data_IF_849239176721
#
_entry.id   IF_849239176721
#
_cell.length_a   1.000
_cell.length_b   1.000
_cell.length_c   1.000
_cell.angle_alpha   90.00
_cell.angle_beta   90.00
_cell.angle_gamma   90.00
#
_symmetry.space_group_name_H-M   'P 1'
#
loop_
_entity.id
_entity.type
_entity.pdbx_description
1 polymer ?
#
# COMPACT_ATOMS: atom_id res chain seq x y z
N UNK A 1 -17.10 -10.15 14.98
CA UNK A 1 -15.62 -10.48 14.35
C UNK A 1 -14.90 -11.85 15.19
N UNK A 2 -14.48 -11.87 16.36
CA UNK A 2 -13.70 -12.82 16.89
C UNK A 2 -14.31 -14.13 16.50
N UNK A 3 -16.07 -14.38 16.66
CA UNK A 3 -16.49 -15.46 16.73
C UNK A 3 -16.79 -16.04 15.36
N UNK A 4 -16.34 -15.23 14.50
CA UNK A 4 -16.62 -15.97 13.19
C UNK A 4 -15.48 -17.31 12.44
N UNK A 5 -16.07 -17.97 11.77
CA UNK A 5 -15.11 -19.33 10.92
C UNK A 5 -14.34 -18.43 9.58
N UNK A 6 -13.42 -19.21 9.22
CA UNK A 6 -13.00 -18.53 8.52
C UNK A 6 -13.50 -18.41 6.83
N UNK A 7 -14.45 -19.45 6.88
CA UNK A 7 -15.26 -19.42 5.81
C UNK A 7 -16.13 -18.72 5.58
N UNK A 8 -16.68 -17.55 6.74
CA UNK A 8 -17.52 -16.78 7.04
C UNK A 8 -16.70 -15.39 6.76
N UNK A 9 -14.97 -15.31 6.97
CA UNK A 9 -14.64 -14.11 6.88
C UNK A 9 -14.20 -13.90 5.94
N UNK A 10 -14.24 -14.72 4.45
CA UNK A 10 -13.71 -14.76 3.58
C UNK A 10 -15.11 -14.98 2.52
N UNK A 11 -16.23 -14.89 2.86
CA UNK A 11 -17.72 -14.78 2.20
C UNK A 11 -17.97 -13.14 2.28
N UNK A 12 -17.40 -12.80 3.77
CA UNK A 12 -17.44 -10.77 3.86
C UNK A 12 -16.52 -10.49 2.94
N UNK A 13 -14.58 -11.12 3.21
CA UNK A 13 -13.65 -10.45 2.45
C UNK A 13 -12.90 -11.29 1.54
N UNK A 14 -13.58 -11.34 0.23
CA UNK A 14 -13.17 -12.20 -0.66
C UNK A 14 -11.61 -11.31 -1.04
N UNK A 15 -11.02 -12.53 -1.25
CA UNK A 15 -9.80 -12.33 -2.30
C UNK A 15 -9.89 -11.68 -3.69
N UNK A 16 -9.33 -10.77 -4.02
CA UNK A 16 -10.05 -10.14 -5.42
C UNK A 16 -8.68 -9.89 -5.88
N UNK A 17 -8.60 -10.74 -7.09
CA UNK A 17 -7.92 -10.40 -8.10
C UNK A 17 -7.76 -9.81 -9.16
N UNK A 18 -7.11 -8.86 -9.81
CA UNK A 18 -7.18 -7.87 -10.97
C UNK A 18 -6.25 -7.84 -11.93
N UNK A 19 -6.43 -8.01 -12.74
CA UNK A 19 -5.66 -7.18 -14.17
C UNK A 19 -4.96 -6.05 -13.50
N UNK A 20 -3.95 -5.81 -14.48
CA UNK A 20 -3.19 -4.16 -14.19
C UNK A 20 -4.09 -3.61 -14.80
N UNK A 21 -4.05 -2.31 -13.86
CA UNK A 21 -4.84 -1.07 -14.17
C UNK A 21 -4.02 0.38 -14.29
N UNK A 22 -3.87 1.48 -14.82
CA UNK A 22 -3.10 2.04 -15.19
C UNK A 22 -3.29 3.51 -13.67
N UNK A 23 -4.17 3.36 -13.24
CA UNK A 23 -4.39 3.97 -12.13
C UNK A 23 -3.98 3.59 -10.82
N UNK A 24 -3.16 2.15 -10.78
CA UNK A 24 -2.80 2.08 -9.83
C UNK A 24 -1.32 3.06 -9.23
N UNK A 25 -0.82 3.46 -10.37
CA UNK A 25 0.13 4.90 -10.50
C UNK A 25 0.04 6.01 -9.38
N UNK A 26 -1.87 5.92 -9.84
CA UNK A 26 -1.90 7.64 -9.60
C UNK A 26 -2.67 7.38 -7.85
N UNK A 27 -2.87 6.19 -7.59
CA UNK A 27 -3.44 5.72 -6.14
C UNK A 27 -1.70 5.83 -5.35
N UNK A 28 -0.88 5.11 -6.15
CA UNK A 28 0.80 5.53 -5.28
C UNK A 28 0.45 7.44 -5.01
N UNK A 29 0.52 7.97 -5.97
CA UNK A 29 1.48 9.13 -6.13
C UNK A 29 0.26 9.87 -4.91
N UNK A 30 -1.26 9.84 -4.83
CA UNK A 30 -1.99 10.32 -4.25
C UNK A 30 -1.36 10.17 -2.32
N UNK A 31 -1.43 8.82 -2.29
CA UNK A 31 -0.91 8.44 -1.05
C UNK A 31 0.59 8.69 -0.47
N UNK A 32 1.52 8.65 -1.28
CA UNK A 32 2.64 9.14 -1.22
C UNK A 32 2.81 10.31 -1.39
N UNK A 33 2.19 11.11 -1.61
CA UNK A 33 1.99 12.68 -1.21
C UNK A 33 0.80 12.77 0.34
N UNK A 34 0.09 12.74 0.70
CA UNK A 34 -0.37 12.11 2.11
C UNK A 34 0.74 11.78 2.96
N UNK A 35 1.32 10.71 2.45
CA UNK A 35 3.09 10.51 4.20
C UNK A 35 4.19 11.62 3.42
N UNK A 36 4.34 12.20 2.49
CA UNK A 36 4.93 13.60 2.46
C UNK A 36 4.39 14.31 3.15
N UNK A 37 3.27 14.66 3.38
CA UNK A 37 2.27 15.83 4.09
C UNK A 37 2.37 15.42 6.13
N UNK A 38 2.12 14.28 6.25
CA UNK A 38 2.29 13.99 8.02
C UNK A 38 3.40 13.99 8.04
N UNK A 39 4.80 13.26 7.65
CA UNK A 39 6.31 13.42 7.65
C UNK A 39 6.84 14.65 7.27
N UNK A 40 7.88 14.86 8.39
CA UNK A 40 8.76 15.75 8.33
C UNK A 40 9.49 15.45 6.97
N UNK A 41 10.07 16.20 5.93
CA UNK A 41 11.22 15.50 4.67
C UNK A 41 12.41 15.38 5.47
N UNK A 42 12.85 15.89 6.65
CA UNK A 42 14.22 15.79 6.89
C UNK A 42 14.37 14.46 7.29
N UNK A 43 13.47 13.29 8.05
CA UNK A 43 13.25 12.20 8.10
C UNK A 43 12.91 11.27 7.13
N UNK A 44 12.52 11.44 6.41
CA UNK A 44 12.72 10.73 5.32
C UNK A 44 13.53 10.24 3.89
N UNK A 45 14.29 9.18 3.70
CA UNK A 45 14.99 8.74 3.16
C UNK A 45 14.84 8.45 1.95
N UNK A 46 14.10 7.80 1.82
CA UNK A 46 13.35 7.22 0.63
C UNK A 46 11.94 6.34 0.37
N UNK A 47 11.00 6.92 -0.70
CA UNK A 47 9.57 6.64 -0.83
C UNK A 47 10.17 5.22 -2.25
N UNK A 48 9.09 4.32 -2.31
CA UNK A 48 9.02 3.54 -3.12
C UNK A 48 7.54 3.07 -3.15
N UNK A 49 7.25 2.88 -4.44
CA UNK A 49 6.06 1.84 -4.87
C UNK A 49 6.75 0.54 -5.11
N UNK A 50 6.43 -0.01 -4.01
CA UNK A 50 6.90 -1.91 -4.36
C UNK A 50 5.25 -2.95 -4.53
N UNK A 51 5.33 -3.76 -3.95
CA UNK A 51 4.21 -4.98 -4.19
C UNK A 51 3.81 -5.22 -5.52
N UNK A 52 3.38 -6.36 -5.94
CA UNK A 52 2.73 -6.36 -6.95
C UNK A 52 1.81 -5.42 -7.85
N UNK A 53 1.12 -4.82 -7.69
CA UNK A 53 0.45 -3.93 -8.81
C UNK A 53 1.30 -2.91 -9.07
N UNK A 54 3.16 -2.91 -8.92
CA UNK A 54 3.81 -1.93 -8.90
C UNK A 54 4.29 -2.50 -10.20
N UNK A 55 4.51 -3.53 -10.77
CA UNK A 55 5.01 -4.30 -11.79
C UNK A 55 3.68 -4.43 -12.94
N UNK A 56 3.78 -3.95 -14.15
CA UNK A 56 2.82 -3.60 -14.99
C UNK A 56 2.62 -4.69 -15.72
N UNK A 57 1.42 -5.21 -16.20
CA UNK A 57 0.90 -6.20 -16.50
C UNK A 57 0.54 -7.56 -15.54
N UNK A 58 0.96 -7.34 -14.34
CA UNK A 58 0.74 -8.63 -13.29
C UNK A 58 -0.61 -8.50 -12.93
N UNK A 59 -1.38 -9.91 -12.48
CA UNK A 59 -2.77 -9.94 -11.83
C UNK A 59 -2.30 -10.13 -10.60
N UNK A 60 -2.70 -8.83 -10.02
CA UNK A 60 -2.66 -7.69 -8.60
C UNK A 60 -4.37 -8.34 -7.83
N UNK A 61 -3.85 -8.32 -6.41
CA UNK A 61 -4.99 -7.92 -5.67
C UNK A 61 -4.86 -6.36 -6.05
N UNK A 62 -5.94 -5.36 -6.03
CA UNK A 62 -6.07 -4.13 -6.17
C UNK A 62 -5.37 -3.44 -4.56
N UNK A 63 -4.05 -3.40 -4.20
CA UNK A 63 -3.66 -2.81 -2.79
C UNK A 63 -2.43 -2.02 -3.30
N UNK A 64 -2.28 -0.97 -2.91
CA UNK A 64 -0.78 -0.01 -3.26
C UNK A 64 -0.17 -0.39 -1.60
N UNK A 65 1.00 -1.00 -2.33
CA UNK A 65 2.11 -1.49 -1.58
C UNK A 65 3.16 -0.50 -1.52
N UNK A 66 3.42 0.54 -0.11
CA UNK A 66 4.51 1.44 -0.43
C UNK A 66 5.72 1.30 0.63
N UNK A 67 6.89 1.28 0.03
CA UNK A 67 8.18 0.69 1.13
C UNK A 67 8.74 2.44 1.62
N UNK A 68 8.28 2.68 2.91
CA UNK A 68 9.07 4.26 3.14
C UNK A 68 9.98 3.85 4.01
N UNK A 69 11.49 4.77 3.66
CA UNK A 69 12.86 4.34 4.55
C UNK A 69 12.75 5.64 5.24
N UNK A 70 13.31 5.45 6.24
CA UNK A 70 12.89 6.49 7.64
C UNK A 70 14.66 6.98 8.20
N UNK A 71 15.48 8.20 8.44
CA UNK A 71 15.97 8.52 9.20
C UNK A 71 16.05 7.60 10.71
N UNK A 72 16.75 6.46 11.39
CA UNK A 72 17.06 5.89 12.56
C UNK A 72 17.12 6.54 13.75
N UNK A 73 17.49 8.11 13.22
CA UNK A 73 17.23 8.99 14.47
C UNK A 73 15.85 9.47 14.57
N UNK A 74 14.63 9.12 13.49
CA UNK A 74 13.23 9.71 13.65
C UNK A 74 12.44 9.19 14.34
N UNK A 75 11.67 9.58 15.24
CA UNK A 75 10.36 9.08 16.09
C UNK A 75 9.75 8.91 15.13
N UNK A 76 9.32 8.05 14.90
CA UNK A 76 7.25 7.64 14.45
C UNK A 76 6.43 7.25 15.13
N UNK A 77 5.79 7.91 15.83
CA UNK A 77 4.58 7.99 16.54
C UNK A 77 3.37 8.10 16.50
#
# INVERSE_FOLDING_TARGET
MSEMTLEELWELFPIILREHSTDYKDWYEIEKRELLNCIDSKNIMRINHIGSISVEGLIAKPTVDILLEINNESNIE
#
